data_IF_103713074511
#
_entry.id   IF_103713074511
#
_cell.length_a   1.000
_cell.length_b   1.000
_cell.length_c   1.000
_cell.angle_alpha   90.00
_cell.angle_beta   90.00
_cell.angle_gamma   90.00
#
_symmetry.space_group_name_H-M   'P 1'
#
loop_
_entity.id
_entity.type
_entity.pdbx_description
1 polymer ?
#
# COMPACT_ATOMS: atom_id res chain seq x y z
N UNK A 1 89.88 11.02 -7.69
CA UNK A 1 90.73 10.09 -7.34
C UNK A 1 91.08 9.83 -6.48
N UNK A 2 90.53 9.23 -5.05
CA UNK A 2 91.23 8.21 -4.09
C UNK A 2 91.22 9.60 -2.83
N UNK A 3 90.16 8.37 -1.57
CA UNK A 3 90.38 8.51 -0.71
C UNK A 3 90.84 9.12 0.89
N UNK A 4 89.92 8.98 1.71
CA UNK A 4 89.49 8.22 2.60
C UNK A 4 89.71 8.10 4.18
N UNK A 5 88.86 7.91 4.63
CA UNK A 5 88.44 7.30 6.59
C UNK A 5 89.11 8.53 7.44
N UNK A 6 88.01 8.50 8.30
CA UNK A 6 88.01 7.66 9.84
C UNK A 6 86.85 7.82 10.49
N UNK A 7 86.27 6.83 11.07
CA UNK A 7 84.80 7.22 11.91
C UNK A 7 85.47 7.75 13.24
N UNK A 8 84.39 8.10 14.20
CA UNK A 8 84.58 7.83 15.45
C UNK A 8 82.99 7.49 15.50
N UNK A 9 82.26 6.87 17.22
CA UNK A 9 81.13 6.45 17.27
C UNK A 9 80.08 7.31 18.17
N UNK A 10 79.63 7.96 18.44
CA UNK A 10 78.29 8.02 19.22
C UNK A 10 77.03 7.76 19.29
N UNK A 11 76.78 6.43 20.49
CA UNK A 11 75.67 6.23 20.32
C UNK A 11 74.63 7.23 21.04
N UNK A 12 72.89 7.52 20.58
CA UNK A 12 72.37 7.12 21.63
C UNK A 12 70.79 7.21 20.77
N UNK A 13 70.25 5.84 21.00
CA UNK A 13 68.35 6.44 20.83
C UNK A 13 68.40 7.09 20.76
N UNK A 14 66.51 7.40 20.30
CA UNK A 14 65.60 6.86 20.67
C UNK A 14 64.39 5.90 20.05
N UNK A 15 63.83 4.84 20.48
CA UNK A 15 62.91 4.13 19.30
C UNK A 15 61.68 4.87 19.36
N UNK A 16 61.15 4.60 17.66
CA UNK A 16 59.77 5.52 17.46
C UNK A 16 59.01 3.84 17.45
N UNK A 17 58.94 3.70 18.72
CA UNK A 17 57.12 2.64 18.56
C UNK A 17 56.30 2.88 17.95
N UNK A 18 55.57 2.52 16.71
CA UNK A 18 54.77 2.42 16.15
C UNK A 18 53.13 1.81 17.17
N UNK A 19 53.12 2.96 17.68
CA UNK A 19 51.50 2.35 18.84
C UNK A 19 50.79 1.85 18.08
N UNK A 20 50.34 0.68 16.90
CA UNK A 20 48.88 0.20 17.37
C UNK A 20 48.13 -0.09 18.32
N UNK A 21 47.17 1.72 18.88
CA UNK A 21 46.48 0.72 19.45
C UNK A 21 45.45 -0.10 19.12
N UNK A 22 45.74 -0.87 20.13
CA UNK A 22 45.12 -2.39 19.94
C UNK A 22 43.84 -2.23 21.34
N UNK A 23 42.75 -1.88 20.27
CA UNK A 23 41.61 -1.70 21.20
C UNK A 23 41.17 -3.33 21.71
N UNK A 24 41.46 -2.56 23.10
CA UNK A 24 40.89 -3.50 24.20
C UNK A 24 39.54 -3.81 23.94
N UNK A 25 39.00 -5.63 24.00
CA UNK A 25 38.41 -6.41 23.68
C UNK A 25 37.01 -5.80 24.31
N UNK A 26 36.81 -5.06 25.47
CA UNK A 26 36.22 -3.92 26.27
C UNK A 26 35.48 -3.43 25.50
N UNK A 27 36.10 -2.67 24.67
CA UNK A 27 35.80 -1.17 23.98
C UNK A 27 35.13 -1.86 22.46
N UNK A 28 35.47 -3.31 21.86
CA UNK A 28 34.86 -3.80 21.26
C UNK A 28 33.30 -4.00 21.47
N UNK A 29 33.20 -4.84 22.63
CA UNK A 29 32.14 -5.39 23.54
C UNK A 29 30.84 -4.38 23.48
N UNK A 30 31.58 -2.94 24.37
CA UNK A 30 30.24 -2.13 24.83
C UNK A 30 29.88 -1.44 23.06
N UNK A 31 30.76 -1.29 22.20
CA UNK A 31 30.59 -0.92 20.56
C UNK A 31 29.80 -1.79 19.92
N UNK A 32 29.67 -2.98 20.33
CA UNK A 32 28.47 -4.38 19.51
C UNK A 32 27.11 -4.32 20.43
N UNK A 33 27.36 -4.41 21.53
CA UNK A 33 26.20 -4.30 22.45
C UNK A 33 25.36 -2.91 21.87
N UNK A 34 25.80 -1.74 22.43
CA UNK A 34 25.06 -0.03 21.61
C UNK A 34 24.90 -0.77 19.90
N UNK A 35 25.37 -1.30 19.22
CA UNK A 35 24.58 -1.79 18.11
C UNK A 35 23.48 -2.22 18.45
N UNK A 36 23.84 -3.74 19.10
CA UNK A 36 22.38 -4.46 19.76
C UNK A 36 21.32 -4.15 20.17
N UNK A 37 21.50 -2.90 21.00
CA UNK A 37 20.35 -2.45 21.71
C UNK A 37 19.46 -1.39 20.28
N UNK A 38 20.38 -0.51 19.63
CA UNK A 38 19.55 -0.38 18.68
C UNK A 38 18.81 -0.82 17.54
N UNK A 39 19.78 -1.96 16.98
CA UNK A 39 19.28 -2.98 16.23
C UNK A 39 18.06 -3.47 16.84
N UNK A 40 17.76 -3.96 17.98
CA UNK A 40 16.56 -4.58 18.85
C UNK A 40 15.63 -3.32 19.32
N UNK A 41 15.63 -1.80 19.17
CA UNK A 41 15.13 -0.83 19.17
C UNK A 41 14.63 -0.50 18.03
N UNK A 42 14.93 -0.54 16.99
CA UNK A 42 14.82 -0.61 15.49
C UNK A 42 13.98 -1.78 15.06
N UNK A 43 13.98 -2.84 15.73
CA UNK A 43 13.01 -3.93 15.18
C UNK A 43 11.66 -3.86 16.07
N UNK A 44 11.75 -3.65 17.18
CA UNK A 44 10.89 -3.06 18.14
C UNK A 44 10.12 -1.97 18.17
N UNK A 45 10.42 -0.91 17.13
CA UNK A 45 9.89 0.53 17.11
C UNK A 45 9.16 0.56 15.64
N UNK A 46 9.93 -0.76 15.03
CA UNK A 46 9.10 -0.93 13.38
C UNK A 46 7.66 -2.07 13.52
N UNK A 47 8.31 -3.08 14.78
CA UNK A 47 7.03 -3.88 14.95
C UNK A 47 5.75 -3.16 15.60
N UNK A 48 6.00 -1.75 16.12
CA UNK A 48 4.68 -1.14 17.21
C UNK A 48 4.60 -0.16 16.27
N UNK A 49 5.09 0.47 15.70
CA UNK A 49 4.70 1.64 14.93
C UNK A 49 3.61 0.81 13.53
N UNK A 50 3.76 -0.17 13.51
CA UNK A 50 2.59 -1.18 12.76
C UNK A 50 1.45 -1.63 13.29
N UNK A 51 1.60 -2.06 14.39
CA UNK A 51 0.46 -2.37 15.26
C UNK A 51 -0.14 -0.65 15.83
N UNK A 52 0.24 0.36 15.57
CA UNK A 52 -0.34 1.31 15.68
C UNK A 52 -0.68 1.86 14.45
N UNK A 53 -0.51 1.96 13.46
CA UNK A 53 -0.66 1.75 12.05
C UNK A 53 -2.21 1.08 11.82
N UNK A 54 -1.87 -0.27 11.94
CA UNK A 54 -3.47 -0.81 11.78
C UNK A 54 -4.10 -0.90 12.88
N UNK A 55 -4.18 -0.14 13.77
CA UNK A 55 -5.03 0.60 14.78
C UNK A 55 -5.65 1.75 14.76
N UNK A 56 -4.77 2.44 13.89
CA UNK A 56 -5.25 4.26 13.45
C UNK A 56 -6.43 4.02 12.54
N UNK A 57 -5.90 2.86 11.50
CA UNK A 57 -6.44 2.62 10.28
C UNK A 57 -8.06 1.91 10.39
N UNK A 58 -7.72 1.28 11.60
CA UNK A 58 -9.53 0.28 11.93
C UNK A 58 -10.07 1.28 13.27
N UNK A 59 -9.53 1.83 13.47
CA UNK A 59 -10.37 3.37 14.67
C UNK A 59 -10.75 4.48 14.03
N UNK A 60 -10.56 4.98 12.85
CA UNK A 60 -10.87 6.42 12.53
C UNK A 60 -11.54 6.11 10.99
N UNK A 61 -13.25 5.90 11.48
CA UNK A 61 -14.19 6.25 10.39
C UNK A 61 -13.98 7.91 9.81
N UNK A 62 -13.00 8.06 9.24
CA UNK A 62 -12.89 9.85 8.27
C UNK A 62 -11.35 9.38 7.78
N UNK A 63 -11.70 9.68 6.25
CA UNK A 63 -11.15 9.62 5.03
C UNK A 63 -10.10 10.60 4.99
N UNK A 64 -8.60 10.24 5.03
CA UNK A 64 -7.66 10.98 4.77
C UNK A 64 -7.65 11.37 3.02
N UNK A 65 -7.67 12.58 2.57
CA UNK A 65 -7.27 12.57 1.15
C UNK A 65 -6.07 12.58 0.91
N UNK A 66 -5.87 11.71 0.10
CA UNK A 66 -4.96 10.94 -0.98
C UNK A 66 -4.92 11.42 -1.94
N UNK A 67 -3.62 12.57 -1.84
CA UNK A 67 -3.33 12.60 -3.73
C UNK A 67 -2.84 11.63 -4.72
N UNK A 68 -3.00 11.83 -5.34
CA UNK A 68 -2.56 10.40 -6.92
C UNK A 68 -1.13 10.45 -6.87
N UNK A 69 -1.03 9.18 -5.61
CA UNK A 69 0.43 8.55 -6.01
C UNK A 69 0.76 7.42 -6.34
N UNK A 70 1.16 7.17 -7.50
CA UNK A 70 1.39 6.11 -8.69
C UNK A 70 1.23 4.60 -7.90
N UNK A 71 0.46 3.66 -8.53
CA UNK A 71 0.10 2.63 -7.61
C UNK A 71 1.95 1.97 -7.67
N UNK A 72 2.40 1.33 -6.17
CA UNK A 72 3.29 0.32 -6.09
C UNK A 72 3.07 -0.73 -6.91
N UNK A 73 3.27 -1.08 -7.37
CA UNK A 73 4.37 -2.27 -8.61
C UNK A 73 4.24 -2.63 -10.35
N UNK A 74 4.29 -1.56 -10.37
CA UNK A 74 4.40 -1.29 -12.18
C UNK A 74 5.89 -0.41 -12.14
N UNK A 75 7.30 -0.74 -12.32
CA UNK A 75 8.45 -0.13 -12.87
C UNK A 75 9.18 -0.80 -13.40
N UNK A 76 9.22 -1.31 -14.88
CA UNK A 76 10.13 -2.16 -15.67
C UNK A 76 11.27 -2.10 -15.03
N UNK A 77 12.15 -0.82 -14.16
CA UNK A 77 13.52 -1.07 -13.54
C UNK A 77 13.01 -0.75 -12.00
N UNK A 78 13.24 -1.59 -11.00
CA UNK A 78 12.63 -1.44 -9.71
C UNK A 78 13.27 -0.57 -8.95
N UNK A 79 13.49 0.98 -9.31
CA UNK A 79 13.84 2.01 -7.69
C UNK A 79 13.13 2.82 -8.34
N UNK A 80 12.07 3.08 -7.02
CA UNK A 80 10.98 4.47 -6.58
C UNK A 80 11.50 4.78 -5.51
N UNK A 81 11.77 6.17 -5.53
CA UNK A 81 11.95 6.69 -3.94
C UNK A 81 11.23 7.91 -4.43
N UNK A 82 10.47 8.35 -3.23
CA UNK A 82 9.92 9.22 -2.96
C UNK A 82 10.69 10.37 -2.19
N UNK A 83 11.01 11.48 -2.86
CA UNK A 83 12.13 12.68 -2.01
C UNK A 83 10.84 13.46 -1.84
N UNK A 84 11.07 13.84 -0.70
CA UNK A 84 10.33 14.98 0.54
C UNK A 84 11.44 16.05 0.72
N UNK A 85 11.32 17.10 1.17
CA UNK A 85 12.12 18.76 1.21
C UNK A 85 12.24 18.39 2.22
N UNK A 86 14.11 18.81 2.81
CA UNK A 86 14.69 18.48 4.00
C UNK A 86 14.42 19.66 4.85
N UNK A 87 14.11 19.18 6.36
CA UNK A 87 14.69 19.96 7.17
C UNK A 87 16.34 19.41 7.62
N UNK A 88 16.13 20.10 8.03
CA UNK A 88 17.86 20.30 9.18
C UNK A 88 17.95 18.95 10.10
N UNK A 89 19.15 18.22 9.49
CA UNK A 89 18.92 17.01 10.37
C UNK A 89 19.98 16.59 11.43
N UNK A 90 19.62 15.86 12.83
CA UNK A 90 20.96 15.99 13.40
C UNK A 90 21.66 15.13 13.10
N UNK A 91 22.75 15.04 13.97
CA UNK A 91 24.03 14.08 13.95
C UNK A 91 23.35 12.69 13.94
N UNK A 92 22.60 12.51 14.74
CA UNK A 92 21.36 10.97 15.40
C UNK A 92 21.24 10.28 14.04
N UNK A 93 20.61 11.14 13.26
CA UNK A 93 19.74 10.77 11.60
C UNK A 93 20.49 10.47 10.83
N UNK A 94 21.56 11.42 10.57
CA UNK A 94 23.00 11.54 9.90
C UNK A 94 23.48 9.69 9.63
N UNK A 95 24.16 9.35 11.16
CA UNK A 95 24.42 8.28 11.53
C UNK A 95 23.60 7.31 11.08
N UNK A 96 22.49 7.44 11.43
CA UNK A 96 21.67 6.41 11.24
C UNK A 96 21.18 5.89 9.22
N UNK A 97 21.17 7.38 8.63
CA UNK A 97 21.45 7.47 7.06
C UNK A 97 22.38 6.74 6.75
N UNK A 98 23.75 6.76 7.17
CA UNK A 98 25.13 6.10 6.74
C UNK A 98 24.91 4.59 7.33
N UNK A 99 24.29 4.42 8.59
CA UNK A 99 24.35 2.67 8.85
C UNK A 99 23.06 1.69 7.51
N UNK A 100 22.05 2.79 6.96
CA UNK A 100 21.38 2.67 5.96
C UNK A 100 22.08 2.62 4.80
N UNK A 101 22.75 3.53 4.10
CA UNK A 101 23.67 3.43 3.08
C UNK A 101 24.44 2.24 3.13
N UNK A 102 25.35 1.84 3.93
CA UNK A 102 25.95 0.29 4.07
C UNK A 102 25.17 -0.55 4.19
N UNK A 103 23.79 -0.82 4.89
CA UNK A 103 22.94 -1.94 4.92
C UNK A 103 22.59 -2.21 2.99
N UNK A 104 22.22 -0.94 2.81
CA UNK A 104 21.61 -0.94 1.18
C UNK A 104 23.21 -1.38 0.30
N UNK A 105 24.17 -1.14 0.75
CA UNK A 105 25.32 -1.35 -0.26
C UNK A 105 26.04 -2.64 -0.06
N UNK A 106 25.82 -3.35 1.08
CA UNK A 106 26.29 -5.15 1.30
C UNK A 106 25.20 -6.03 1.24
N UNK A 107 23.93 -5.12 1.17
CA UNK A 107 22.94 -5.99 0.64
C UNK A 107 22.70 -7.11 -0.40
N UNK A 108 23.63 -5.98 -1.70
CA UNK A 108 24.08 -6.68 -2.94
C UNK A 108 24.45 -8.49 -3.05
N UNK A 109 25.36 -8.99 -1.78
CA UNK A 109 26.44 -10.10 -1.91
C UNK A 109 25.76 -11.15 -1.04
N UNK A 110 24.25 -10.93 -0.24
CA UNK A 110 24.19 -11.79 0.91
C UNK A 110 22.97 -12.89 0.07
N UNK A 111 23.24 -13.99 0.76
CA UNK A 111 22.37 -15.37 -0.19
C UNK A 111 21.23 -14.88 -0.01
N UNK A 112 19.95 -14.93 -0.86
CA UNK A 112 18.32 -14.72 -0.02
C UNK A 112 17.87 -15.30 0.26
N UNK A 113 17.41 -15.42 0.96
CA UNK A 113 16.31 -16.73 1.60
C UNK A 113 15.04 -17.03 0.87
N UNK A 114 14.85 -17.67 0.23
CA UNK A 114 13.62 -17.72 -0.51
C UNK A 114 12.56 -18.00 0.27
N UNK A 115 11.35 -17.50 0.04
CA UNK A 115 9.83 -17.81 0.75
C UNK A 115 9.40 -18.92 0.05
N UNK A 116 8.58 -19.88 0.38
CA UNK A 116 7.98 -20.94 -0.37
C UNK A 116 7.47 -20.32 -1.10
N UNK A 117 7.58 -21.17 -2.54
CA UNK A 117 6.97 -21.17 -3.93
C UNK A 117 5.62 -21.33 -3.91
N UNK A 118 4.76 -21.78 -2.97
CA UNK A 118 3.01 -21.91 -3.01
C UNK A 118 2.67 -20.59 -2.55
N UNK A 119 3.42 -19.50 -1.02
CA UNK A 119 3.14 -18.30 -0.82
C UNK A 119 3.16 -17.33 -1.88
N UNK A 120 4.62 -17.13 -2.70
CA UNK A 120 4.71 -16.46 -3.57
C UNK A 120 3.78 -16.51 -4.59
N UNK A 121 3.35 -17.71 -5.12
CA UNK A 121 2.30 -17.86 -5.66
C UNK A 121 1.00 -17.10 -5.62
N UNK A 122 0.09 -17.48 -4.48
CA UNK A 122 -0.66 -16.72 -4.07
C UNK A 122 -0.82 -15.14 -3.70
N UNK A 123 0.30 -14.41 -3.54
CA UNK A 123 0.76 -13.19 -3.55
C UNK A 123 0.58 -12.49 -5.09
N UNK A 124 1.02 -13.48 -5.99
CA UNK A 124 1.13 -13.25 -7.31
C UNK A 124 -0.51 -13.41 -8.00
N UNK A 125 -1.16 -14.29 -7.25
CA UNK A 125 -2.51 -14.02 -7.57
C UNK A 125 -3.63 -13.52 -7.17
N UNK A 126 -2.85 -13.03 -5.53
CA UNK A 126 -3.92 -11.46 -5.15
C UNK A 126 -3.75 -10.63 -6.35
N UNK A 127 -2.44 -10.38 -6.71
CA UNK A 127 -1.76 -8.50 -7.67
C UNK A 127 -2.91 -8.99 -9.08
N UNK A 128 -2.85 -10.14 -9.23
CA UNK A 128 -4.30 -10.74 -11.06
C UNK A 128 -5.49 -10.38 -10.54
N UNK A 129 -5.85 -11.08 -8.83
CA UNK A 129 -7.38 -10.65 -9.02
C UNK A 129 -7.56 -8.69 -8.36
N UNK A 130 -6.49 -7.95 -7.74
CA UNK A 130 -6.98 -7.10 -7.84
C UNK A 130 -6.81 -6.06 -8.97
N UNK A 131 -6.09 -7.10 -10.01
CA UNK A 131 -6.31 -6.22 -11.37
C UNK A 131 -7.42 -6.26 -12.08
N UNK A 132 -7.74 -7.48 -11.84
CA UNK A 132 -9.41 -7.87 -12.50
C UNK A 132 -10.61 -6.80 -11.75
N UNK A 133 -9.94 -6.84 -10.17
CA UNK A 133 -11.28 -6.37 -9.81
C UNK A 133 -11.73 -4.89 -9.98
N UNK A 134 -10.43 -3.52 -10.08
CA UNK A 134 -10.40 -2.86 -10.95
C UNK A 134 -11.30 -2.55 -12.23
N UNK A 135 -10.40 -2.97 -13.11
CA UNK A 135 -11.40 -3.36 -14.34
C UNK A 135 -12.36 -3.60 -14.26
N UNK A 136 -12.93 -4.65 -13.43
CA UNK A 136 -14.09 -5.02 -13.09
C UNK A 136 -14.86 -3.48 -12.53
N UNK A 137 -14.15 -3.04 -11.67
CA UNK A 137 -15.12 -1.70 -10.54
C UNK A 137 -15.75 -0.68 -11.87
N UNK A 138 -14.27 -0.11 -12.68
CA UNK A 138 -14.38 0.89 -13.33
C UNK A 138 -15.61 0.36 -14.45
N UNK A 139 -15.52 -0.71 -14.98
CA UNK A 139 -16.53 -1.21 -16.19
C UNK A 139 -18.26 -1.29 -15.35
N UNK A 140 -18.43 -1.56 -14.16
CA UNK A 140 -19.58 -1.21 -13.64
C UNK A 140 -19.92 -0.01 -13.00
N UNK A 141 -18.53 0.99 -12.25
CA UNK A 141 -19.36 1.88 -12.47
C UNK A 141 -19.49 3.29 -13.53
N UNK A 142 -19.14 2.29 -14.97
CA UNK A 142 -19.24 2.73 -15.94
C UNK A 142 -21.16 2.53 -16.74
N UNK A 143 -21.26 1.44 -16.34
CA UNK A 143 -22.80 0.97 -16.49
C UNK A 143 -23.84 1.75 -15.77
N UNK A 144 -23.29 1.91 -14.24
CA UNK A 144 -24.49 2.78 -13.43
C UNK A 144 -24.36 4.40 -13.46
N UNK A 145 -23.46 4.66 -14.24
CA UNK A 145 -23.52 5.99 -14.24
C UNK A 145 -22.91 6.97 -15.73
N UNK A 146 -23.20 6.51 -16.80
CA UNK A 146 -23.09 6.61 -18.08
C UNK A 146 -21.83 7.73 -18.57
N UNK A 147 -22.63 9.00 -17.86
CA UNK A 147 -22.01 10.23 -17.78
C UNK A 147 -20.93 10.46 -16.71
N UNK A 148 -19.15 10.20 -17.34
CA UNK A 148 -18.13 10.73 -17.21
C UNK A 148 -17.81 11.65 -15.79
N UNK A 149 -18.66 12.72 -16.00
CA UNK A 149 -18.68 13.92 -15.40
C UNK A 149 -18.41 14.12 -13.86
N UNK A 150 -19.88 12.80 -13.73
CA UNK A 150 -19.96 12.46 -12.23
C UNK A 150 -19.49 10.91 -12.10
N UNK A 151 -18.37 10.52 -12.43
CA UNK A 151 -17.64 9.51 -12.31
C UNK A 151 -16.39 9.55 -11.80
N UNK A 152 -16.13 10.91 -11.88
CA UNK A 152 -14.75 11.72 -11.63
C UNK A 152 -14.02 10.84 -10.64
N UNK A 153 -12.42 11.32 -10.57
CA UNK A 153 -11.23 10.55 -9.60
C UNK A 153 -11.60 10.44 -7.81
N UNK A 154 -11.08 9.57 -7.95
CA UNK A 154 -11.61 9.13 -5.95
C UNK A 154 -12.69 8.38 -5.67
N UNK A 155 -13.80 7.65 -6.16
CA UNK A 155 -15.05 7.00 -6.03
C UNK A 155 -15.30 7.65 -4.78
N UNK A 156 -15.64 9.08 -5.60
CA UNK A 156 -16.78 10.20 -4.57
C UNK A 156 -17.46 9.61 -4.00
N UNK A 157 -18.73 9.86 -3.00
CA UNK A 157 -19.33 8.95 -2.16
C UNK A 157 -20.65 8.90 -2.89
N UNK A 158 -20.48 10.14 -3.92
CA UNK A 158 -22.11 10.16 -4.77
C UNK A 158 -21.76 9.80 -6.03
N UNK A 159 -22.34 9.07 -7.25
CA UNK A 159 -21.85 8.97 -8.26
C UNK A 159 -23.67 9.08 -8.84
N UNK A 160 -24.39 9.93 -7.93
CA UNK A 160 -25.74 10.60 -8.46
C UNK A 160 -25.84 12.09 -9.02
N UNK A 161 -26.53 12.46 -10.04
CA UNK A 161 -26.11 13.74 -10.13
C UNK A 161 -26.94 14.72 -9.28
N UNK A 162 -26.32 16.12 -9.22
CA UNK A 162 -27.05 17.29 -8.60
C UNK A 162 -28.57 17.17 -8.72
N UNK A 163 -28.89 17.68 -7.76
CA UNK A 163 -30.78 18.15 -7.91
C UNK A 163 -30.93 18.54 -9.40
N UNK A 164 -32.30 17.98 -9.84
CA UNK A 164 -32.27 18.83 -11.40
C UNK A 164 -31.60 18.94 -12.30
N UNK A 165 -30.14 18.08 -12.52
CA UNK A 165 -29.37 17.94 -13.41
C UNK A 165 -29.13 16.26 -13.69
N UNK A 166 -30.22 15.48 -13.34
CA UNK A 166 -30.71 14.45 -13.98
C UNK A 166 -31.30 14.52 -15.49
N UNK A 167 -30.80 13.87 -16.32
CA UNK A 167 -31.28 13.98 -17.52
C UNK A 167 -32.72 14.12 -17.77
N UNK A 168 -33.49 12.67 -17.38
CA UNK A 168 -35.27 12.76 -17.32
C UNK A 168 -35.83 14.01 -16.22
N UNK A 169 -35.35 14.31 -15.37
CA UNK A 169 -35.83 15.61 -15.07
C UNK A 169 -35.73 17.04 -15.71
N UNK A 170 -34.09 16.78 -16.10
CA UNK A 170 -34.25 17.92 -17.23
C UNK A 170 -35.08 18.43 -18.35
N UNK A 171 -35.52 16.80 -19.25
CA UNK A 171 -36.56 16.21 -20.09
C UNK A 171 -38.17 17.18 -19.61
N UNK A 172 -38.45 16.88 -18.34
CA UNK A 172 -39.61 17.65 -17.64
C UNK A 172 -39.51 18.72 -17.36
N UNK A 173 -38.46 18.84 -16.99
CA UNK A 173 -38.57 20.40 -16.86
C UNK A 173 -38.62 21.56 -17.89
N UNK A 174 -37.88 21.00 -19.13
CA UNK A 174 -38.26 21.13 -20.38
C UNK A 174 -39.61 21.43 -20.79
N UNK A 175 -40.23 20.17 -20.94
CA UNK A 175 -41.77 19.80 -21.30
C UNK A 175 -42.30 20.64 -20.33
N UNK A 176 -42.23 21.14 -19.33
CA UNK A 176 -43.01 22.06 -18.57
C UNK A 176 -42.81 23.89 -18.56
N UNK A 177 -41.83 23.81 -19.56
CA UNK A 177 -41.45 25.15 -19.38
C UNK A 177 -40.97 26.17 -20.63
N UNK A 178 -40.78 25.06 -21.75
CA UNK A 178 -40.70 25.82 -22.78
C UNK A 178 -42.25 26.04 -23.64
N UNK A 179 -42.14 27.42 -24.42
CA UNK A 179 -43.58 27.28 -24.61
C UNK A 179 -43.39 26.62 -26.23
N UNK A 180 -44.56 26.54 -26.82
CA UNK A 180 -44.87 25.59 -27.76
C UNK A 180 -45.20 23.85 -28.02
N UNK A 181 -44.99 23.77 -26.63
CA UNK A 181 -45.34 22.36 -26.24
C UNK A 181 -46.82 22.18 -25.86
N UNK A 182 -47.97 23.53 -25.71
CA UNK A 182 -48.79 23.31 -24.87
C UNK A 182 -49.86 23.23 -25.87
N UNK A 183 -49.75 22.76 -26.81
CA UNK A 183 -50.54 21.93 -27.81
C UNK A 183 -50.64 20.69 -28.00
N UNK A 184 -49.75 19.85 -27.61
CA UNK A 184 -49.48 18.68 -27.21
C UNK A 184 -50.31 17.83 -26.09
N UNK A 185 -50.99 17.14 -26.74
CA UNK A 185 -52.35 16.58 -26.10
C UNK A 185 -51.63 15.64 -24.63
N UNK A 186 -50.73 15.36 -24.77
CA UNK A 186 -49.73 14.62 -23.74
C UNK A 186 -49.05 14.73 -23.15
N UNK A 187 -48.60 16.82 -23.39
CA UNK A 187 -47.69 16.90 -22.50
C UNK A 187 -46.91 16.66 -20.88
N UNK A 188 -48.05 16.74 -20.54
CA UNK A 188 -48.19 16.67 -18.72
C UNK A 188 -48.30 15.41 -18.21
N UNK A 189 -48.66 14.72 -19.19
CA UNK A 189 -48.77 13.15 -18.63
C UNK A 189 -46.64 12.64 -18.88
N UNK A 190 -46.32 13.14 -20.13
CA UNK A 190 -45.08 12.91 -20.61
C UNK A 190 -44.31 13.61 -19.58
N UNK A 191 -44.42 14.81 -19.32
CA UNK A 191 -43.76 15.40 -17.90
C UNK A 191 -43.44 14.25 -16.64
N UNK A 192 -44.69 14.64 -16.23
CA UNK A 192 -44.88 13.67 -15.42
C UNK A 192 -44.29 12.19 -15.39
N UNK A 193 -44.35 11.87 -16.17
CA UNK A 193 -43.42 10.37 -16.32
C UNK A 193 -41.64 10.28 -16.36
N UNK A 194 -41.32 11.67 -17.55
CA UNK A 194 -39.97 11.58 -17.37
C UNK A 194 -39.43 12.18 -15.56
N UNK A 195 -40.54 12.65 -14.77
CA UNK A 195 -39.87 12.61 -13.41
C UNK A 195 -40.13 11.63 -12.57
N UNK A 196 -40.60 10.45 -12.71
CA UNK A 196 -40.65 9.71 -12.36
C UNK A 196 -39.88 9.16 -12.76
N UNK A 197 -39.41 8.53 -13.87
CA UNK A 197 -38.17 8.32 -14.60
C UNK A 197 -36.67 8.89 -13.83
N UNK A 198 -36.82 10.08 -13.83
CA UNK A 198 -35.40 10.85 -13.26
C UNK A 198 -35.18 10.07 -11.46
N UNK A 199 -37.05 10.06 -10.94
CA UNK A 199 -36.35 9.56 -9.72
C UNK A 199 -35.88 8.22 -9.25
N UNK A 200 -36.01 7.56 -10.21
CA UNK A 200 -36.29 5.96 -9.97
C UNK A 200 -34.63 5.76 -10.71
N UNK A 201 -33.90 6.10 -11.57
CA UNK A 201 -32.81 6.68 -11.52
C UNK A 201 -31.24 6.86 -11.16
N UNK A 202 -31.96 8.10 -10.34
CA UNK A 202 -31.13 8.59 -8.77
C UNK A 202 -31.48 7.46 -7.56
N UNK A 203 -32.21 6.91 -7.59
CA UNK A 203 -32.47 5.82 -6.70
C UNK A 203 -31.84 4.69 -7.30
N UNK A 204 -31.29 3.80 -8.35
CA UNK A 204 -30.68 3.11 -8.84
C UNK A 204 -29.28 3.37 -8.81
N UNK A 205 -28.99 4.19 -9.38
CA UNK A 205 -27.86 5.13 -8.97
C UNK A 205 -27.08 4.33 -7.41
N UNK A 206 -27.64 5.11 -6.74
CA UNK A 206 -27.39 5.33 -5.46
C UNK A 206 -27.40 3.99 -4.53
N UNK A 207 -28.03 3.04 -5.02
CA UNK A 207 -28.11 1.54 -4.69
C UNK A 207 -27.60 0.55 -5.18
N UNK A 208 -27.04 0.70 -6.86
CA UNK A 208 -25.92 0.02 -7.28
C UNK A 208 -24.62 0.37 -7.21
N UNK A 209 -24.53 1.86 -6.22
CA UNK A 209 -23.58 1.94 -6.10
C UNK A 209 -23.08 1.41 -4.50
N UNK A 210 -23.87 1.46 -3.94
CA UNK A 210 -23.92 0.36 -2.96
C UNK A 210 -24.16 -0.54 -2.17
N UNK A 211 -24.18 -1.59 -3.37
CA UNK A 211 -24.03 -2.83 -4.03
C UNK A 211 -22.85 -2.93 -3.96
N UNK A 212 -21.98 -2.27 -4.42
CA UNK A 212 -20.29 -2.88 -4.92
C UNK A 212 -19.39 -1.96 -3.47
N UNK A 213 -19.88 -2.48 -2.19
CA UNK A 213 -19.18 -1.79 -1.28
C UNK A 213 -17.81 -2.35 -0.64
N UNK A 214 -17.58 -4.03 -0.64
CA UNK A 214 -17.23 -4.68 -0.38
C UNK A 214 -15.81 -4.52 -1.63
N UNK A 215 -16.13 -4.48 -2.80
CA UNK A 215 -15.61 -4.47 -3.70
C UNK A 215 -14.29 -3.44 -3.94
N UNK A 216 -15.40 -1.93 -3.39
CA UNK A 216 -14.33 -0.89 -3.26
C UNK A 216 -13.47 -0.73 -2.03
N UNK A 217 -13.92 -1.08 -1.01
CA UNK A 217 -13.68 -1.14 0.10
C UNK A 217 -12.08 -2.06 -0.09
N UNK A 218 -12.25 -3.00 -0.63
CA UNK A 218 -11.16 -4.04 -0.72
C UNK A 218 -9.71 -3.20 -1.66
N UNK A 219 -10.54 -2.79 -2.42
CA UNK A 219 -9.16 -1.78 -3.94
C UNK A 219 -8.30 -0.96 -2.84
N UNK A 220 -9.28 0.19 -2.01
CA UNK A 220 -8.99 1.17 -1.74
C UNK A 220 -8.32 0.95 -0.36
N UNK A 221 -8.90 -0.17 0.30
CA UNK A 221 -7.87 -0.23 1.52
C UNK A 221 -7.59 -1.60 1.84
N UNK A 222 -7.79 -2.88 1.96
CA UNK A 222 -7.65 -4.11 2.46
C UNK A 222 -6.04 -4.75 1.01
N UNK A 223 -6.55 -4.46 0.05
CA UNK A 223 -5.08 -4.47 -0.84
C UNK A 223 -3.60 -3.43 -0.61
N UNK A 224 -4.18 -2.64 0.24
CA UNK A 224 -3.12 -1.57 0.72
C UNK A 224 -2.38 -1.82 1.74
N UNK A 225 -2.83 -2.69 2.33
CA UNK A 225 -2.70 -2.99 3.77
C UNK A 225 -2.14 -4.76 3.60
N UNK A 226 -2.53 -5.38 2.68
CA UNK A 226 -1.69 -6.68 2.01
C UNK A 226 -0.26 -6.10 1.69
N UNK A 227 -0.46 -4.87 0.48
CA UNK A 227 0.76 -4.61 0.08
C UNK A 227 2.27 -3.83 0.95
N UNK A 228 1.76 -3.30 2.43
CA UNK A 228 2.74 -2.79 3.56
C UNK A 228 2.96 -3.95 3.57
N UNK A 229 1.53 -5.06 4.65
CA UNK A 229 2.39 -6.03 4.60
C UNK A 229 3.38 -6.72 4.17
N UNK A 230 3.68 -7.08 3.23
CA UNK A 230 4.50 -7.58 2.17
C UNK A 230 5.68 -7.27 2.20
N UNK A 231 5.77 -5.88 1.71
CA UNK A 231 6.88 -4.34 2.02
C UNK A 231 7.41 -5.17 2.85
N UNK A 232 7.15 -4.93 4.30
CA UNK A 232 7.75 -5.30 5.94
C UNK A 232 8.20 -6.36 5.47
N UNK A 233 7.90 -7.58 5.16
CA UNK A 233 7.96 -9.07 5.18
C UNK A 233 9.49 -8.85 4.28
N UNK A 234 9.49 -8.06 2.99
CA UNK A 234 10.38 -7.81 2.29
C UNK A 234 11.77 -7.14 2.96
N UNK A 235 11.32 -6.31 3.97
CA UNK A 235 12.21 -5.72 4.63
C UNK A 235 13.23 -6.62 5.87
N UNK A 236 12.52 -7.24 6.36
CA UNK A 236 12.67 -7.85 7.62
C UNK A 236 13.64 -9.03 6.89
N UNK A 237 13.09 -9.82 5.66
CA UNK A 237 13.85 -10.70 5.05
C UNK A 237 15.08 -10.55 5.09
N UNK A 238 15.65 -9.50 4.20
CA UNK A 238 16.95 -8.39 3.93
C UNK A 238 17.47 -8.44 5.23
N UNK A 239 16.78 -8.16 6.52
CA UNK A 239 17.45 -7.74 7.76
C UNK A 239 17.69 -8.93 8.22
N UNK A 240 17.03 -10.18 8.03
CA UNK A 240 17.72 -11.57 8.51
C UNK A 240 18.90 -12.54 8.18
N UNK A 241 18.32 -11.72 6.19
CA UNK A 241 19.71 -12.46 5.48
C UNK A 241 21.31 -11.48 6.26
N UNK A 242 20.88 -10.30 6.52
CA UNK A 242 22.13 -9.84 6.81
C UNK A 242 22.69 -9.85 7.74
N UNK A 243 21.62 -10.10 9.38
CA UNK A 243 22.22 -10.85 10.63
C UNK A 243 22.92 -12.33 9.93
N UNK A 244 22.37 -13.16 9.38
CA UNK A 244 22.83 -14.53 9.19
C UNK A 244 23.99 -14.56 8.08
N UNK A 245 24.79 -13.17 7.50
CA UNK A 245 25.77 -13.48 6.87
C UNK A 245 26.99 -12.62 7.97
N UNK A 246 26.48 -11.79 8.95
CA UNK A 246 27.28 -10.91 9.85
C UNK A 246 27.53 -12.52 11.10
N UNK A 247 26.72 -13.14 11.53
CA UNK A 247 27.23 -14.22 11.76
C UNK A 247 27.98 -14.97 11.55
N UNK A 248 28.00 -15.37 10.05
CA UNK A 248 28.88 -16.17 9.51
C UNK A 248 30.47 -15.90 9.56
N UNK A 249 30.35 -14.28 9.32
CA UNK A 249 31.97 -13.74 9.28
C UNK A 249 32.30 -13.47 10.49
N UNK A 250 31.52 -13.65 11.35
CA UNK A 250 32.17 -13.80 13.36
C UNK A 250 33.13 -14.42 13.41
N UNK A 251 34.25 -14.20 13.98
CA UNK A 251 35.63 -15.27 14.35
C UNK A 251 35.67 -15.58 15.57
N UNK A 252 35.52 -14.75 16.89
CA UNK A 252 35.48 -14.48 17.99
C UNK A 252 34.51 -15.42 18.86
N UNK A 253 34.63 -16.06 20.09
CA UNK A 253 32.97 -16.67 20.95
C UNK A 253 31.99 -15.91 21.46
N UNK A 254 32.35 -14.58 22.23
CA UNK A 254 31.21 -13.29 22.58
C UNK A 254 31.01 -12.88 21.25
N UNK A 255 31.56 -12.85 20.43
CA UNK A 255 30.69 -12.15 19.28
C UNK A 255 29.82 -12.92 18.47
N UNK A 256 30.40 -14.25 18.65
CA UNK A 256 29.33 -15.48 17.95
C UNK A 256 28.44 -15.33 18.34
N UNK A 257 28.05 -15.20 19.70
CA UNK A 257 26.99 -15.50 20.91
C UNK A 257 26.01 -14.28 20.36
N UNK A 258 26.36 -13.51 20.44
CA UNK A 258 25.82 -12.07 20.33
C UNK A 258 25.34 -12.24 19.08
N UNK A 259 25.69 -12.07 18.02
CA UNK A 259 25.33 -12.21 16.66
C UNK A 259 24.28 -13.40 16.56
N UNK A 260 24.38 -14.32 17.21
CA UNK A 260 23.50 -15.37 17.30
C UNK A 260 22.09 -14.99 17.77
N UNK A 261 22.29 -14.19 18.95
CA UNK A 261 20.96 -13.32 19.42
C UNK A 261 20.62 -12.64 18.49
N UNK A 262 21.12 -11.46 17.65
CA UNK A 262 20.67 -10.88 16.75
C UNK A 262 19.80 -11.51 15.43
N UNK A 263 20.55 -12.62 15.52
CA UNK A 263 19.97 -13.51 14.04
C UNK A 263 18.59 -13.90 14.54
N UNK A 264 18.45 -14.44 15.49
CA UNK A 264 17.20 -15.34 16.01
C UNK A 264 16.57 -14.19 16.45
N UNK A 265 16.48 -13.36 16.71
CA UNK A 265 15.91 -12.02 16.98
C UNK A 265 14.84 -11.41 15.66
N UNK A 266 15.66 -11.74 14.61
CA UNK A 266 15.29 -11.24 13.27
C UNK A 266 14.80 -11.99 12.42
N UNK A 267 14.84 -13.91 13.00
CA UNK A 267 14.51 -14.25 11.74
C UNK A 267 13.17 -14.75 13.04
N UNK A 268 12.67 -14.28 14.20
CA UNK A 268 11.69 -14.28 15.25
C UNK A 268 10.67 -13.24 14.80
N UNK A 269 11.45 -12.18 13.99
CA UNK A 269 10.19 -10.86 13.13
C UNK A 269 10.02 -11.58 11.95
N UNK A 270 10.54 -11.73 11.35
CA UNK A 270 10.39 -12.28 10.00
C UNK A 270 9.18 -13.71 9.93
N UNK A 271 9.55 -14.68 10.81
CA UNK A 271 8.50 -15.96 10.91
C UNK A 271 6.86 -14.67 11.40
N UNK A 272 7.14 -14.12 12.45
CA UNK A 272 5.69 -13.31 12.58
C UNK A 272 5.13 -12.68 12.03
N UNK A 273 5.81 -11.87 11.08
CA UNK A 273 5.31 -11.24 9.96
C UNK A 273 4.63 -11.96 8.40
N UNK A 274 5.51 -13.09 8.00
CA UNK A 274 5.38 -14.09 7.68
C UNK A 274 3.69 -14.97 7.90
N UNK A 275 3.82 -15.11 9.13
CA UNK A 275 2.38 -15.99 9.87
C UNK A 275 1.33 -14.36 9.21
N UNK A 276 1.31 -13.52 10.26
CA UNK A 276 0.67 -12.38 9.71
C UNK A 276 0.37 -12.15 8.23
N UNK A 277 0.71 -12.14 7.27
CA UNK A 277 0.79 -11.77 5.79
C UNK A 277 0.04 -13.11 4.78
N UNK A 278 0.46 -14.48 5.77
CA UNK A 278 -0.64 -15.64 5.50
C UNK A 278 -2.05 -15.68 5.80
N UNK A 279 -2.12 -15.29 6.74
CA UNK A 279 -3.43 -15.25 7.45
C UNK A 279 -4.02 -14.35 6.54
N UNK A 280 -3.68 -13.07 6.17
CA UNK A 280 -4.53 -12.08 5.51
C UNK A 280 -5.19 -12.47 4.49
N UNK A 281 -3.95 -13.24 3.83
CA UNK A 281 -3.99 -14.36 2.35
C UNK A 281 -5.00 -15.52 2.49
N UNK A 282 -4.99 -15.86 3.47
CA UNK A 282 -5.97 -16.82 3.76
C UNK A 282 -7.75 -16.46 4.08
N UNK A 283 -7.48 -14.95 3.82
CA UNK A 283 -9.16 -14.75 4.54
C UNK A 283 -9.04 -14.49 2.63
N UNK A 284 -8.71 -14.25 1.49
CA UNK A 284 -8.96 -13.74 0.45
C UNK A 284 -10.15 -14.70 0.12
N UNK A 285 -10.29 -15.87 0.19
CA UNK A 285 -11.64 -16.35 -0.22
C UNK A 285 -12.61 -16.23 -0.05
N UNK A 286 -12.92 -15.44 1.32
CA UNK A 286 -14.36 -15.10 2.22
C UNK A 286 -14.26 -13.67 1.31
N UNK A 287 -13.42 -12.80 0.86
CA UNK A 287 -13.40 -11.75 0.22
C UNK A 287 -13.88 -11.87 -1.28
N UNK A 288 -13.84 -12.69 -1.58
CA UNK A 288 -14.33 -13.32 -2.88
C UNK A 288 -15.41 -13.54 -2.86
N UNK A 289 -15.79 -13.95 -2.02
CA UNK A 289 -17.57 -14.40 -2.03
C UNK A 289 -18.41 -13.56 -1.42
N UNK A 290 -17.97 -12.40 -0.98
CA UNK A 290 -18.27 -11.21 -0.46
C UNK A 290 -18.65 -10.31 -1.91
N UNK A 291 -17.37 -10.31 -2.74
CA UNK A 291 -17.30 -9.56 -3.86
C UNK A 291 -18.56 -10.25 -4.93
N UNK A 292 -18.67 -11.37 -5.08
CA UNK A 292 -19.35 -12.27 -5.91
C UNK A 292 -20.80 -11.14 -5.32
N UNK A 293 -21.03 -11.67 -3.93
CA UNK A 293 -22.53 -11.23 -3.23
C UNK A 293 -22.87 -9.56 -4.07
N UNK A 294 -21.56 -8.66 -3.88
CA UNK A 294 -21.79 -7.50 -4.05
C UNK A 294 -22.28 -7.22 -5.83
N UNK A 295 -21.95 -8.14 -6.53
CA UNK A 295 -22.04 -8.46 -8.08
C UNK A 295 -23.74 -8.70 -7.95
N UNK A 296 -24.15 -9.92 -7.09
CA UNK A 296 -25.73 -10.36 -7.54
C UNK A 296 -26.57 -9.50 -7.02
N UNK A 297 -26.25 -8.64 -5.64
CA UNK A 297 -27.01 -7.81 -5.53
C UNK A 297 -27.09 -6.64 -6.65
N UNK A 298 -25.67 -6.09 -6.78
CA UNK A 298 -26.21 -4.85 -8.26
C UNK A 298 -27.08 -5.68 -9.30
N UNK A 299 -26.85 -6.76 -10.20
CA UNK A 299 -27.57 -7.30 -11.00
C UNK A 299 -29.11 -7.53 -10.69
N UNK A 300 -29.64 -7.83 -9.43
CA UNK A 300 -30.56 -7.43 -8.75
C UNK A 300 -31.19 -6.36 -8.85
N UNK A 301 -30.46 -4.95 -8.55
CA UNK A 301 -30.75 -3.61 -8.83
C UNK A 301 -30.85 -3.13 -10.15
N UNK A 302 -30.36 -3.58 -10.86
CA UNK A 302 -30.11 -3.17 -12.12
C UNK A 302 -31.44 -3.98 -13.21
N UNK A 303 -31.66 -5.07 -12.77
CA UNK A 303 -32.99 -5.75 -13.42
C UNK A 303 -34.14 -4.83 -12.51
N UNK A 304 -34.43 -4.72 -11.45
CA UNK A 304 -35.36 -4.12 -10.56
C UNK A 304 -35.32 -2.87 -10.98
N UNK A 305 -34.45 -1.99 -11.42
CA UNK A 305 -33.82 -0.57 -12.01
C UNK A 305 -34.98 -0.86 -13.37
N UNK A 306 -35.19 -1.75 -14.58
CA UNK A 306 -35.00 -1.37 -15.83
C UNK A 306 -36.76 -2.12 -15.80
N UNK A 307 -37.38 -3.36 -15.17
CA UNK A 307 -38.65 -3.18 -15.06
C UNK A 307 -39.32 -2.04 -14.22
N UNK A 308 -38.80 -1.42 -13.28
CA UNK A 308 -39.59 -0.14 -13.04
C UNK A 308 -39.63 0.88 -14.32
N UNK A 309 -38.62 1.29 -14.97
CA UNK A 309 -38.84 2.20 -15.79
C UNK A 309 -39.80 1.60 -16.72
N UNK A 310 -39.32 0.33 -17.35
CA UNK A 310 -40.50 -0.12 -18.56
C UNK A 310 -41.38 0.20 -17.87
N UNK A 311 -41.98 -0.20 -16.74
CA UNK A 311 -43.63 -0.24 -16.33
C UNK A 311 -44.36 1.81 -16.17
N UNK A 312 -43.53 2.60 -16.11
CA UNK A 312 -43.47 3.75 -15.92
C UNK A 312 -43.70 3.81 -17.79
N UNK A 313 -42.98 3.68 -18.55
CA UNK A 313 -42.96 4.07 -19.90
C UNK A 313 -44.31 3.41 -20.48
N UNK A 314 -44.78 1.94 -19.99
CA UNK A 314 -46.78 1.25 -20.19
C UNK A 314 -47.27 2.26 -19.87
N UNK A 315 -47.13 2.87 -18.50
CA UNK A 315 -48.28 3.88 -17.85
C UNK A 315 -48.46 4.83 -18.63
N UNK A 316 -47.26 5.50 -19.31
CA UNK A 316 -47.13 6.62 -20.19
C UNK A 316 -47.88 6.61 -21.16
N UNK A 317 -47.70 5.50 -22.37
CA UNK A 317 -48.07 5.07 -23.36
C UNK A 317 -50.15 4.69 -22.96
N UNK A 318 -50.96 5.00 -22.48
CA UNK A 318 -51.87 4.14 -21.88
C UNK A 318 -52.97 5.72 -21.75
N UNK A 319 -52.43 7.16 -21.27
CA UNK A 319 -52.94 8.27 -20.88
C UNK A 319 -52.83 8.76 -22.17
#
# INVERSE_FOLDING_TARGET
MAKGKKQEKREKSPEKGTEKTEKTPEKVEKKEEGKLNRFLDTITFRTARTARSTASILSTKSSPSMNSQICPGFGATGKGVVQAPVPVESKRMQNVKRFFFRVKESIGLVEKTEVSKAFTTSLAHLDKYKLCLDTLAEAVCGVIQENPSYRKEDYKMEMAPPANEEENELVSKCLNTLTGFEEYKNQKIQAESYQKLGTVHREYIRRARRSLHNIRTFIQYDYWVLANHRTELDTLRREMDFAKSELKSAKDAQLIALKNQMYQVAVSAFEDKLKQLTTLLDELPKHKEMHIADLLEWLSCTKTYHERMAKILEECEKG
#
